data_IF_938063279342
#
_entry.id   IF_938063279342
#
_cell.length_a   1.000
_cell.length_b   1.000
_cell.length_c   1.000
_cell.angle_alpha   90.00
_cell.angle_beta   90.00
_cell.angle_gamma   90.00
#
_symmetry.space_group_name_H-M   'P 1'
#
loop_
_entity.id
_entity.type
_entity.pdbx_description
1 polymer ?
#
# COMPACT_ATOMS: atom_id res chain seq x y z
N UNK A 1 -5.87 -26.44 30.98
CA UNK A 1 -7.20 -26.29 30.52
C UNK A 1 -6.05 -25.21 29.47
N UNK A 2 -6.16 -26.76 28.20
CA UNK A 2 -5.90 -26.25 26.91
C UNK A 2 -6.68 -25.15 26.12
N UNK A 3 -6.43 -23.80 26.01
CA UNK A 3 -7.50 -23.06 24.99
C UNK A 3 -6.43 -23.89 23.97
N UNK A 4 -7.45 -24.48 23.04
CA UNK A 4 -6.94 -24.28 21.71
C UNK A 4 -7.24 -23.34 20.78
N UNK A 5 -5.52 -22.67 20.47
CA UNK A 5 -5.34 -21.85 19.16
C UNK A 5 -5.54 -22.36 18.35
N UNK A 6 -6.49 -22.04 17.33
CA UNK A 6 -6.80 -22.37 15.88
C UNK A 6 -5.33 -21.96 14.88
N UNK A 7 -5.24 -22.85 14.41
CA UNK A 7 -4.44 -22.71 13.34
C UNK A 7 -5.21 -22.26 12.37
N UNK A 8 -4.74 -20.78 11.79
CA UNK A 8 -5.90 -20.14 10.73
C UNK A 8 -4.87 -20.11 9.29
N UNK A 9 -6.14 -20.57 8.49
CA UNK A 9 -5.92 -20.66 6.76
C UNK A 9 -5.53 -19.29 6.41
N UNK A 10 -4.20 -19.08 5.58
CA UNK A 10 -3.12 -18.02 5.35
C UNK A 10 -4.42 -16.57 4.99
N UNK A 11 -5.71 -16.86 4.63
CA UNK A 11 -6.23 -14.92 4.20
C UNK A 11 -7.09 -15.00 5.76
N UNK A 12 -6.68 -15.64 6.74
CA UNK A 12 -7.84 -15.27 7.92
C UNK A 12 -6.10 -15.24 9.25
N UNK A 13 -6.93 -14.86 10.18
CA UNK A 13 -6.00 -14.10 11.18
C UNK A 13 -7.18 -14.04 12.70
N UNK A 14 -6.52 -13.94 14.22
CA UNK A 14 -7.16 -13.69 15.76
C UNK A 14 -7.19 -15.07 16.23
N UNK A 15 -7.37 -15.18 17.14
CA UNK A 15 -7.35 -16.38 17.75
C UNK A 15 -8.37 -17.56 17.78
N UNK A 16 -9.03 -17.11 16.97
CA UNK A 16 -10.76 -18.27 16.04
C UNK A 16 -10.81 -18.07 14.64
N UNK A 17 -9.93 -17.35 13.95
CA UNK A 17 -9.81 -17.37 13.05
C UNK A 17 -11.30 -16.78 12.20
N UNK A 18 -11.77 -15.62 12.88
CA UNK A 18 -12.53 -14.79 12.65
C UNK A 18 -12.87 -13.34 11.90
N UNK A 19 -10.99 -13.51 11.57
CA UNK A 19 -10.74 -11.64 11.06
C UNK A 19 -10.20 -11.97 9.59
N UNK A 20 -10.02 -11.44 8.71
CA UNK A 20 -9.41 -11.37 7.43
C UNK A 20 -7.85 -11.19 8.38
N UNK A 21 -6.93 -11.81 7.36
CA UNK A 21 -5.56 -11.53 7.35
C UNK A 21 -4.93 -9.95 6.76
N UNK A 22 -3.55 -9.25 7.29
CA UNK A 22 -3.73 -8.47 6.76
C UNK A 22 -2.98 -8.03 4.90
N UNK A 23 -3.58 -7.70 4.31
CA UNK A 23 -3.97 -7.97 3.11
C UNK A 23 -5.32 -8.31 2.08
N UNK A 24 -6.25 -8.36 3.11
CA UNK A 24 -7.18 -9.18 3.19
C UNK A 24 -8.63 -8.64 3.72
N UNK A 25 -9.94 -8.74 2.85
CA UNK A 25 -11.09 -7.62 3.09
C UNK A 25 -12.55 -8.60 3.23
N UNK A 26 -13.69 -7.81 4.01
CA UNK A 26 -14.80 -8.37 4.09
C UNK A 26 -14.75 -10.26 4.05
N UNK A 27 -14.62 -10.28 5.72
CA UNK A 27 -15.29 -11.67 6.23
C UNK A 27 -16.35 -11.86 5.89
N UNK A 28 -16.96 -12.99 5.98
CA UNK A 28 -16.18 -14.22 5.71
C UNK A 28 -15.53 -14.30 4.50
N UNK A 29 -15.47 -13.70 3.12
CA UNK A 29 -15.11 -14.21 1.97
C UNK A 29 -13.33 -14.20 1.84
N UNK A 30 -12.79 -13.03 2.61
CA UNK A 30 -11.48 -12.62 2.78
C UNK A 30 -11.20 -12.48 1.12
N UNK A 31 -11.76 -11.11 0.15
CA UNK A 31 -11.17 -10.90 -0.88
C UNK A 31 -9.61 -9.96 -0.45
N UNK A 32 -9.23 -10.62 -1.64
CA UNK A 32 -7.52 -9.38 -1.51
C UNK A 32 -7.48 -7.94 -1.70
N UNK A 33 -6.54 -7.58 -0.87
CA UNK A 33 -6.98 -5.49 -1.07
C UNK A 33 -5.56 -5.64 -2.29
N UNK A 34 -5.65 -4.79 -3.71
CA UNK A 34 -4.70 -4.70 -4.65
C UNK A 34 -3.86 -3.29 -4.37
N UNK A 35 -3.96 -2.96 -3.30
CA UNK A 35 -2.95 -1.94 -2.97
C UNK A 35 -1.53 -1.65 -3.07
N UNK A 36 -1.09 -0.79 -4.07
CA UNK A 36 0.63 -1.07 -4.64
C UNK A 36 1.23 -0.39 -2.95
N UNK A 37 2.44 -1.33 -2.81
CA UNK A 37 2.94 -1.18 -1.19
C UNK A 37 4.16 -0.12 -1.59
N UNK A 38 4.58 0.17 -2.78
CA UNK A 38 5.12 1.87 -3.16
C UNK A 38 4.68 3.33 -2.46
N UNK A 39 3.35 2.98 -3.04
CA UNK A 39 2.04 3.47 -2.47
C UNK A 39 1.49 4.12 -1.44
N UNK A 40 1.29 3.12 -0.38
CA UNK A 40 0.56 2.78 0.50
C UNK A 40 0.89 2.81 2.03
N UNK A 41 0.48 3.65 2.52
CA UNK A 41 0.98 4.09 4.01
C UNK A 41 1.30 2.90 4.68
N UNK A 42 2.95 2.78 5.32
CA UNK A 42 4.09 2.06 5.94
C UNK A 42 2.77 1.27 7.43
N UNK A 43 2.40 1.89 7.69
CA UNK A 43 1.68 1.40 9.08
C UNK A 43 0.64 0.58 8.40
N UNK A 44 -0.34 1.05 7.18
CA UNK A 44 -1.05 -0.15 7.00
C UNK A 44 -0.69 -1.63 5.99
N UNK A 45 1.02 -1.78 6.25
CA UNK A 45 1.74 -2.11 5.28
C UNK A 45 2.26 -3.61 6.05
N UNK A 46 2.35 -4.93 5.83
CA UNK A 46 3.40 -5.82 6.13
C UNK A 46 4.51 -5.73 4.91
N UNK A 47 5.78 -5.14 5.35
CA UNK A 47 6.39 -4.86 4.23
C UNK A 47 7.42 -6.14 3.92
N UNK A 48 7.50 -7.46 4.79
CA UNK A 48 7.98 -8.86 4.41
C UNK A 48 7.10 -9.13 3.80
N UNK A 49 5.71 -9.59 3.79
CA UNK A 49 4.79 -10.07 2.62
C UNK A 49 4.57 -9.23 1.63
N UNK A 50 5.16 -8.37 1.28
CA UNK A 50 4.23 -7.22 0.10
C UNK A 50 2.60 -7.04 0.01
N UNK A 51 2.24 -6.59 1.37
CA UNK A 51 0.39 -6.56 0.96
C UNK A 51 -0.08 -5.18 2.15
N UNK A 52 -0.93 -5.11 1.92
CA UNK A 52 -1.31 -3.59 2.40
C UNK A 52 -2.87 -3.96 3.24
N UNK A 53 -3.24 -3.59 4.00
CA UNK A 53 -4.77 -3.52 4.91
C UNK A 53 -5.62 -2.28 3.52
N UNK A 54 -6.43 -2.77 3.15
CA UNK A 54 -7.48 -1.84 2.42
C UNK A 54 -9.02 -1.28 3.39
N UNK A 55 -9.84 -0.50 3.24
CA UNK A 55 -10.73 -0.68 3.69
C UNK A 55 -11.95 -1.48 2.97
N UNK A 56 -12.64 -1.79 4.35
CA UNK A 56 -13.54 -2.65 4.11
C UNK A 56 -14.52 -2.26 3.21
N UNK A 57 -15.34 -3.11 2.60
CA UNK A 57 -16.40 -3.01 1.34
C UNK A 57 -15.91 -2.29 0.19
N UNK A 58 -14.93 -1.17 0.13
CA UNK A 58 -14.51 -0.40 -0.74
C UNK A 58 -13.41 -0.82 -1.32
N UNK A 59 -12.52 -1.31 -0.68
CA UNK A 59 -11.33 -1.75 -1.21
C UNK A 59 -10.28 -0.43 -1.20
N UNK A 60 -10.92 0.08 -0.83
CA UNK A 60 -9.78 1.80 -1.05
C UNK A 60 -8.60 1.84 0.23
N UNK A 61 -7.44 1.87 -0.61
CA UNK A 61 -6.26 2.24 0.37
C UNK A 61 -5.85 3.59 0.84
N UNK A 62 -5.04 3.13 2.22
CA UNK A 62 -4.52 4.49 3.14
C UNK A 62 -2.84 4.84 1.64
N UNK A 63 -3.18 5.81 0.82
CA UNK A 63 -2.13 6.20 0.26
C UNK A 63 -0.96 7.00 1.36
N UNK A 64 0.28 7.34 0.61
CA UNK A 64 1.16 7.96 1.39
C UNK A 64 0.81 9.83 0.32
N UNK A 65 1.46 10.18 1.41
CA UNK A 65 1.16 12.02 0.51
C UNK A 65 1.20 12.26 -0.58
N UNK A 66 2.00 12.06 -1.63
CA UNK A 66 2.03 12.82 -2.80
C UNK A 66 1.49 11.24 -3.65
N UNK A 67 0.71 10.61 -2.97
CA UNK A 67 0.19 9.50 -4.10
C UNK A 67 -1.52 9.18 -3.88
N UNK A 68 -1.92 8.84 -4.86
CA UNK A 68 -3.38 8.69 -5.07
C UNK A 68 -3.88 8.00 -5.93
N UNK A 69 -5.30 7.19 -6.47
CA UNK A 69 -5.58 6.50 -7.04
C UNK A 69 -6.20 5.24 -5.87
N UNK A 70 -7.29 4.55 -6.61
CA UNK A 70 -7.74 3.53 -5.29
C UNK A 70 -6.71 2.72 -4.69
N UNK A 71 -5.62 2.16 -5.80
CA UNK A 71 -4.52 0.97 -5.29
C UNK A 71 -3.40 1.79 -4.60
N UNK A 72 -3.52 3.12 -4.48
CA UNK A 72 -2.42 3.88 -4.63
C UNK A 72 -1.49 3.79 -6.09
N UNK A 73 -1.66 3.79 -6.62
CA UNK A 73 -0.96 2.95 -7.84
C UNK A 73 -0.14 4.30 -8.79
N UNK A 74 -0.09 5.76 -8.37
CA UNK A 74 0.19 6.59 -8.93
C UNK A 74 0.13 7.96 -8.10
N UNK A 75 1.76 8.56 -8.33
CA UNK A 75 1.81 9.81 -8.09
C UNK A 75 0.83 10.76 -8.36
N UNK A 76 0.39 11.67 -7.16
CA UNK A 76 -0.40 12.79 -7.75
C UNK A 76 0.11 14.20 -8.41
N UNK A 77 -0.24 14.64 -9.39
CA UNK A 77 0.13 16.14 -10.06
C UNK A 77 1.01 16.57 -9.06
N UNK A 78 2.09 16.66 -10.22
CA UNK A 78 3.18 17.63 -9.67
C UNK A 78 4.56 16.84 -8.70
N UNK A 79 4.34 15.41 -8.99
CA UNK A 79 5.10 14.64 -8.34
C UNK A 79 5.64 13.01 -8.76
N UNK A 80 6.27 12.59 -8.91
CA UNK A 80 7.21 11.65 -9.48
C UNK A 80 7.82 10.63 -8.51
N UNK A 81 7.92 9.96 -9.26
CA UNK A 81 9.10 7.77 -9.11
C UNK A 81 8.52 7.61 -7.51
N UNK A 82 7.47 7.20 -8.14
CA UNK A 82 6.72 6.02 -7.11
C UNK A 82 7.93 5.12 -6.38
N UNK A 83 8.01 5.05 -5.19
CA UNK A 83 9.08 4.12 -4.30
C UNK A 83 8.85 3.70 -2.82
N UNK A 84 8.82 2.37 -2.97
CA UNK A 84 9.05 1.91 -1.55
C UNK A 84 9.48 3.01 -0.43
N UNK A 85 11.04 3.02 -0.51
CA UNK A 85 11.72 3.50 0.75
C UNK A 85 11.50 4.92 0.67
N UNK A 86 10.70 5.51 0.05
CA UNK A 86 10.10 7.34 -0.26
C UNK A 86 8.85 7.26 0.54
N UNK A 87 9.39 8.00 2.12
CA UNK A 87 8.12 8.24 2.86
C UNK A 87 6.63 9.34 2.74
N UNK A 88 6.96 9.84 1.46
CA UNK A 88 5.94 10.42 0.65
C UNK A 88 5.08 9.68 -0.60
N UNK A 89 6.11 8.53 -0.72
CA UNK A 89 5.26 7.66 -2.10
C UNK A 89 6.40 8.27 -3.15
N UNK A 90 5.83 9.80 -3.77
CA UNK A 90 6.20 10.14 -4.78
C UNK A 90 7.31 11.55 -4.42
N UNK A 91 8.33 12.08 -5.39
CA UNK A 91 8.96 13.24 -4.66
C UNK A 91 8.24 14.33 -6.04
N UNK A 92 8.54 15.91 -5.02
CA UNK A 92 7.87 16.73 -5.85
C UNK A 92 8.60 16.81 -7.04
N UNK A 93 7.98 17.67 -8.14
CA UNK A 93 8.57 18.21 -9.52
C UNK A 93 9.41 19.21 -9.02
N UNK A 94 10.61 19.25 -9.68
CA UNK A 94 11.54 20.80 -9.34
C UNK A 94 11.87 21.41 -10.75
N UNK A 95 10.50 21.99 -11.43
CA UNK A 95 10.87 22.34 -13.22
C UNK A 95 10.64 23.97 -12.45
N UNK A 96 11.26 24.45 -12.03
CA UNK A 96 11.40 25.71 -11.41
C UNK A 96 10.34 26.83 -11.83
N UNK A 97 8.93 26.24 -11.84
CA UNK A 97 7.75 27.17 -12.02
C UNK A 97 7.67 27.44 -13.92
N UNK A 98 8.24 26.63 -14.52
CA UNK A 98 7.82 26.29 -15.84
C UNK A 98 6.90 25.55 -15.90
N UNK A 99 6.73 24.72 -15.61
CA UNK A 99 5.68 23.33 -15.41
C UNK A 99 5.51 23.03 -14.51
N UNK A 100 3.98 22.13 -14.11
CA UNK A 100 4.34 21.15 -12.73
C UNK A 100 4.26 19.72 -13.43
N UNK A 101 4.17 19.61 -14.78
CA UNK A 101 4.14 17.91 -15.00
C UNK A 101 5.67 18.10 -15.32
N UNK A 102 6.20 16.56 -14.92
CA UNK A 102 7.45 15.98 -15.15
C UNK A 102 7.12 14.49 -15.08
N UNK A 103 7.84 14.05 -15.38
CA UNK A 103 8.36 12.50 -15.20
C UNK A 103 9.71 12.35 -14.74
N UNK A 104 10.00 10.84 -14.28
CA UNK A 104 11.30 10.33 -13.50
C UNK A 104 11.98 10.37 -15.24
N UNK A 105 13.43 10.41 -14.95
CA UNK A 105 14.19 10.32 -15.95
C UNK A 105 15.16 9.02 -16.54
N UNK A 106 14.30 8.40 -17.79
CA UNK A 106 15.09 7.03 -17.80
C UNK A 106 16.55 7.07 -17.69
N UNK A 107 16.97 5.83 -16.96
CA UNK A 107 18.81 5.18 -17.06
C UNK A 107 19.12 6.25 -15.48
N UNK A 108 18.45 6.22 -14.75
CA UNK A 108 18.56 6.88 -13.30
C UNK A 108 18.93 5.81 -12.26
N UNK A 109 19.92 5.32 -11.83
CA UNK A 109 19.64 4.67 -10.50
C UNK A 109 19.73 5.49 -8.94
N UNK A 110 18.31 5.21 -8.67
CA UNK A 110 17.97 5.76 -7.26
C UNK A 110 19.58 5.54 -6.28
N UNK A 111 19.93 5.62 -6.10
CA UNK A 111 21.39 5.50 -5.16
C UNK A 111 20.72 5.86 -3.75
N UNK A 112 19.92 4.97 -3.10
CA UNK A 112 19.77 5.56 -1.43
C UNK A 112 20.92 5.09 -0.26
#
# INVERSE_FOLDING_TARGET
>A
MNTGCCMCRDAFRGEKCIECQIGYRDFPQCTQCECDVAGSDSQTCDLERDVCACADRTGKCSCKANVEGHNCERCKSDTFGLSVPNPLGCSNCYCYGLTSSCSEAQGLIRMW
#
